data_IF_686407896231
#
_entry.id   IF_686407896231
#
_cell.length_a   1.000
_cell.length_b   1.000
_cell.length_c   1.000
_cell.angle_alpha   90.00
_cell.angle_beta   90.00
_cell.angle_gamma   90.00
#
_symmetry.space_group_name_H-M   'P 1'
#
loop_
_entity.id
_entity.type
_entity.pdbx_description
1 polymer ?
#
# COMPACT_ATOMS: atom_id res chain seq x y z
N UNK A 1 -17.69 1.82 23.22
CA UNK A 1 -16.27 2.63 22.88
C UNK A 1 -16.80 2.90 21.17
N UNK A 2 -16.82 4.47 20.82
CA UNK A 2 -16.55 4.63 19.63
C UNK A 2 -14.99 4.15 18.76
N UNK A 3 -15.78 3.06 17.51
CA UNK A 3 -14.14 2.69 17.09
C UNK A 3 -13.55 3.67 15.78
N UNK A 4 -12.20 4.23 16.03
CA UNK A 4 -11.80 5.40 15.47
C UNK A 4 -11.99 5.21 13.76
N UNK A 5 -13.18 5.44 13.19
CA UNK A 5 -13.56 5.27 11.72
C UNK A 5 -12.10 5.63 10.95
N UNK A 6 -11.41 4.55 10.21
CA UNK A 6 -10.26 4.81 9.36
C UNK A 6 -10.70 5.94 8.74
N UNK A 7 -9.32 7.27 8.49
CA UNK A 7 -9.82 8.33 8.14
C UNK A 7 -9.93 8.46 6.53
N UNK A 8 -10.70 8.88 6.07
CA UNK A 8 -11.12 8.84 4.47
C UNK A 8 -10.15 9.36 3.87
N UNK A 9 -9.46 7.84 2.96
CA UNK A 9 -8.01 8.26 2.37
C UNK A 9 -7.50 6.95 2.72
N UNK A 10 -7.20 6.16 3.88
CA UNK A 10 -6.79 4.88 3.79
C UNK A 10 -7.37 3.83 2.41
N UNK A 11 -6.13 3.45 1.92
CA UNK A 11 -6.29 2.36 0.78
C UNK A 11 -5.37 0.77 1.68
N UNK A 12 -6.36 -0.25 1.52
CA UNK A 12 -5.83 -1.89 1.79
C UNK A 12 -5.93 -2.42 0.33
N UNK A 13 -4.51 -2.66 -0.31
CA UNK A 13 -4.08 -3.78 -1.14
C UNK A 13 -3.55 -5.57 -0.95
N UNK A 14 -3.67 -5.90 -1.64
CA UNK A 14 -3.82 -7.34 -1.41
C UNK A 14 -2.04 -7.53 -2.05
N UNK A 15 -0.92 -8.19 -2.02
CA UNK A 15 -0.17 -8.63 -3.19
C UNK A 15 0.13 -10.27 -2.97
N UNK A 16 -0.22 -10.70 -4.26
CA UNK A 16 0.32 -11.97 -3.93
C UNK A 16 1.08 -12.70 -4.57
N UNK A 17 1.28 -13.72 -4.70
CA UNK A 17 2.47 -14.38 -5.22
C UNK A 17 4.09 -14.35 -4.91
N UNK A 18 4.03 -13.75 -3.67
CA UNK A 18 5.05 -13.77 -2.40
C UNK A 18 5.85 -14.89 -1.72
N UNK A 19 6.76 -15.14 -1.95
CA UNK A 19 7.59 -16.47 -1.20
C UNK A 19 7.40 -16.44 0.13
N UNK A 20 7.69 -16.96 0.59
CA UNK A 20 7.53 -17.16 2.16
C UNK A 20 8.55 -16.85 2.88
N UNK A 21 8.82 -16.47 4.04
CA UNK A 21 9.97 -16.38 5.15
C UNK A 21 10.82 -15.58 4.03
N UNK A 22 10.33 -14.40 2.90
CA UNK A 22 11.13 -13.74 2.33
C UNK A 22 10.76 -12.42 2.86
N UNK A 23 11.78 -11.50 2.84
CA UNK A 23 12.07 -9.87 3.29
C UNK A 23 11.93 -9.12 1.79
N UNK A 24 10.90 -8.34 2.21
CA UNK A 24 10.21 -7.24 1.03
C UNK A 24 10.35 -6.16 1.34
N UNK A 25 10.59 -5.12 0.33
CA UNK A 25 10.57 -3.81 0.43
C UNK A 25 9.33 -3.06 -0.56
N UNK A 26 8.30 -2.59 0.33
CA UNK A 26 7.33 -1.99 -0.30
C UNK A 26 7.35 -0.44 -0.16
N UNK A 27 6.71 0.18 -1.20
CA UNK A 27 6.64 1.54 -1.67
C UNK A 27 5.50 1.67 -2.43
N UNK A 28 4.88 3.18 -1.82
CA UNK A 28 3.18 2.97 -2.48
C UNK A 28 3.31 4.87 -3.39
N UNK A 29 2.71 5.10 -4.12
CA UNK A 29 2.45 6.28 -4.72
C UNK A 29 1.12 6.29 -5.19
N UNK A 30 0.32 7.80 -5.31
CA UNK A 30 -0.78 7.93 -5.97
C UNK A 30 -0.75 9.27 -6.79
N UNK A 31 -1.70 9.15 -7.53
CA UNK A 31 -2.23 9.68 -8.76
C UNK A 31 -3.82 10.10 -8.40
N UNK A 32 -4.23 11.36 -9.68
CA UNK A 32 -5.36 11.61 -9.42
C UNK A 32 -6.05 10.67 -10.26
N UNK A 33 -7.44 10.78 -9.93
CA UNK A 33 -7.97 9.45 -10.42
C UNK A 33 -8.85 9.50 -11.83
N UNK A 34 -7.97 10.82 -12.56
CA UNK A 34 -8.31 11.36 -14.06
C UNK A 34 -9.76 11.98 -14.31
N UNK A 35 -10.64 11.41 -13.55
CA UNK A 35 -11.87 11.93 -14.02
C UNK A 35 -12.42 13.33 -13.31
N UNK A 36 -11.64 13.91 -12.19
CA UNK A 36 -12.34 15.01 -11.83
C UNK A 36 -11.06 15.79 -12.17
N UNK A 37 -9.72 14.90 -11.81
CA UNK A 37 -8.78 15.77 -11.76
C UNK A 37 -8.03 14.95 -12.55
N UNK A 38 -6.87 15.79 -13.63
CA UNK A 38 -5.49 14.79 -14.46
C UNK A 38 -3.93 15.33 -13.84
N UNK A 39 -3.40 14.87 -13.43
CA UNK A 39 -2.33 15.07 -12.68
C UNK A 39 -1.08 13.99 -13.00
N UNK A 40 0.03 14.13 -12.46
CA UNK A 40 0.98 13.53 -12.39
C UNK A 40 1.19 12.33 -10.93
N UNK A 41 1.73 11.04 -11.21
CA UNK A 41 2.20 10.81 -9.80
C UNK A 41 2.71 10.97 -9.01
N UNK A 42 2.72 11.14 -7.36
CA UNK A 42 3.33 11.86 -6.47
C UNK A 42 4.78 10.85 -6.73
N UNK A 43 5.65 11.67 -5.73
CA UNK A 43 7.26 10.78 -5.50
C UNK A 43 6.64 9.42 -5.00
N UNK A 44 7.67 8.77 -4.94
CA UNK A 44 7.42 7.20 -4.08
C UNK A 44 7.26 7.87 -2.69
N UNK A 45 6.64 6.90 -1.70
CA UNK A 45 6.45 7.14 -0.22
C UNK A 45 8.20 6.66 0.14
N UNK A 46 8.88 7.01 1.62
CA UNK A 46 9.76 5.99 2.16
C UNK A 46 9.44 4.41 1.75
N UNK A 47 10.46 3.48 1.66
CA UNK A 47 10.12 2.57 1.70
C UNK A 47 10.01 1.51 3.43
N UNK A 48 9.10 0.82 3.58
CA UNK A 48 8.81 -0.06 4.47
C UNK A 48 8.99 -1.26 3.87
N UNK A 49 9.36 -2.21 5.33
CA UNK A 49 10.09 -3.63 5.08
C UNK A 49 9.49 -4.74 5.54
N UNK A 50 8.73 -6.06 5.11
CA UNK A 50 8.12 -6.94 6.14
C UNK A 50 8.79 -7.85 5.46
N UNK A 51 8.62 -9.13 6.47
CA UNK A 51 9.28 -10.72 5.73
C UNK A 51 7.37 -10.85 5.90
N UNK A 52 7.65 -12.17 4.71
CA UNK A 52 6.37 -12.71 4.59
C UNK A 52 6.29 -13.44 5.25
N UNK A 53 4.74 -14.11 6.03
CA UNK A 53 4.92 -15.53 6.34
C UNK A 53 5.44 -16.86 5.90
N UNK A 54 6.04 -17.95 6.91
CA UNK A 54 5.94 -18.99 6.24
C UNK A 54 5.28 -19.47 4.88
N UNK A 55 5.38 -20.13 3.74
CA UNK A 55 5.23 -20.91 2.87
C UNK A 55 4.42 -22.40 3.87
N UNK A 56 2.60 -22.42 3.75
CA UNK A 56 2.64 -23.85 3.66
C UNK A 56 3.19 -25.03 1.96
#
# INVERSE_FOLDING_TARGET
PPQVGVPAGRREQGVGGLRGSTPYSVRARARPDGVSYGGFWSPWSPPATATTPPGE
#
